data_IF_573843668117
#
_entry.id   IF_573843668117
#
_cell.length_a   1.000
_cell.length_b   1.000
_cell.length_c   1.000
_cell.angle_alpha   90.00
_cell.angle_beta   90.00
_cell.angle_gamma   90.00
#
_symmetry.space_group_name_H-M   'P 1'
#
loop_
_entity.id
_entity.type
_entity.pdbx_description
1 polymer ?
#
# COMPACT_ATOMS: atom_id res chain seq x y z
N UNK A 1 24.38 -4.68 -1.59
CA UNK A 1 23.64 -3.73 -2.03
C UNK A 1 23.39 -2.12 -1.50
N UNK A 2 22.66 -1.46 -2.03
CA UNK A 2 22.53 0.03 -1.45
C UNK A 2 20.99 0.03 -1.22
N UNK A 3 19.96 -0.38 -1.10
CA UNK A 3 18.61 -0.60 -0.83
C UNK A 3 17.90 -1.81 -0.56
N UNK A 4 17.06 -1.81 0.57
CA UNK A 4 16.16 -3.05 0.75
C UNK A 4 14.80 -2.81 0.75
N UNK A 5 14.52 -3.88 -0.10
CA UNK A 5 12.96 -3.51 -0.43
C UNK A 5 12.15 -4.71 0.34
N UNK A 6 11.28 -4.34 1.02
CA UNK A 6 10.20 -4.38 2.46
C UNK A 6 8.19 -4.66 1.36
N UNK A 7 8.28 -5.65 1.28
CA UNK A 7 6.58 -6.10 1.29
C UNK A 7 5.84 -5.58 2.86
N UNK A 8 5.66 -4.90 3.03
CA UNK A 8 5.22 -4.21 3.85
C UNK A 8 5.17 -3.07 4.05
N UNK A 9 3.35 -2.61 4.92
CA UNK A 9 3.11 -1.12 4.57
C UNK A 9 3.43 -0.75 6.33
N UNK A 10 3.28 -1.51 7.45
CA UNK A 10 3.40 -1.37 8.79
C UNK A 10 4.09 -1.84 9.75
N UNK A 11 4.15 -3.60 9.44
CA UNK A 11 4.98 -4.02 10.76
C UNK A 11 6.74 -3.96 11.08
N UNK A 12 6.96 -3.36 9.54
CA UNK A 12 8.46 -3.27 9.06
C UNK A 12 9.10 -1.97 9.97
N UNK A 13 8.71 -1.08 10.27
CA UNK A 13 9.38 -0.41 11.39
C UNK A 13 10.17 -1.00 12.54
N UNK A 14 9.19 -1.05 13.49
CA UNK A 14 9.99 -2.03 14.52
C UNK A 14 10.97 -3.06 14.20
N UNK A 15 11.02 -4.05 13.19
CA UNK A 15 11.77 -4.87 12.58
C UNK A 15 12.87 -4.35 12.18
N UNK A 16 12.99 -3.00 11.29
CA UNK A 16 14.30 -2.13 10.39
C UNK A 16 14.81 -1.03 11.68
N UNK A 17 14.33 -0.65 12.54
CA UNK A 17 14.68 0.20 13.30
C UNK A 17 16.27 0.16 13.64
N UNK A 18 16.82 -0.55 13.94
CA UNK A 18 18.27 -0.95 13.81
C UNK A 18 19.18 -0.76 12.32
N UNK A 19 18.33 -0.82 11.14
CA UNK A 19 18.97 -1.03 9.57
C UNK A 19 18.62 0.47 9.50
N UNK A 20 17.62 0.90 9.60
CA UNK A 20 17.29 2.15 9.03
C UNK A 20 16.41 3.00 9.28
N UNK A 21 17.43 4.51 10.02
CA UNK A 21 16.21 5.25 10.62
C UNK A 21 14.98 5.85 9.69
N UNK A 22 14.15 6.43 10.31
CA UNK A 22 12.73 6.68 9.76
C UNK A 22 12.93 7.79 8.58
N UNK A 23 13.60 8.89 8.62
CA UNK A 23 14.29 9.67 7.81
C UNK A 23 14.94 9.11 6.30
N UNK A 24 15.15 7.28 6.24
CA UNK A 24 15.53 7.18 5.15
C UNK A 24 14.60 6.23 4.66
N UNK A 25 13.56 6.15 5.14
CA UNK A 25 12.17 5.18 4.67
C UNK A 25 11.54 5.71 3.68
N UNK A 26 11.31 5.13 2.15
CA UNK A 26 10.84 5.87 1.27
C UNK A 26 9.66 5.19 1.15
N UNK A 27 8.70 5.55 1.54
CA UNK A 27 6.87 4.53 1.22
C UNK A 27 6.99 4.75 -0.48
N UNK A 28 6.90 3.88 -1.15
CA UNK A 28 6.69 3.89 -2.71
C UNK A 28 5.39 2.88 -2.90
N UNK A 29 4.60 4.49 -3.43
CA UNK A 29 3.30 3.78 -4.54
C UNK A 29 3.89 2.71 -5.48
N UNK A 30 3.67 1.28 -5.38
CA UNK A 30 3.92 0.43 -5.96
C UNK A 30 2.92 -0.33 -6.20
N UNK A 31 2.43 -0.65 -8.03
CA UNK A 31 1.75 -1.68 -8.66
C UNK A 31 1.19 -3.09 -7.55
N UNK A 32 0.20 -3.49 -7.23
CA UNK A 32 0.04 -5.01 -7.07
C UNK A 32 -1.20 -5.29 -6.32
N UNK A 33 -1.54 -6.27 -5.89
CA UNK A 33 -3.18 -6.33 -5.26
C UNK A 33 -3.29 -5.67 -4.14
N UNK A 34 -2.04 -5.49 -3.15
CA UNK A 34 -2.50 -4.98 -2.25
C UNK A 34 -2.13 -3.15 -2.17
N UNK A 35 -2.48 -2.53 -3.60
CA UNK A 35 -2.34 -1.37 -3.59
C UNK A 35 -3.98 -0.61 -2.93
N UNK A 36 -4.06 0.14 -1.61
CA UNK A 36 -4.57 0.79 -1.41
C UNK A 36 -5.55 1.78 -2.40
N UNK A 37 -5.01 2.02 -3.81
CA UNK A 37 -5.30 2.64 -4.68
C UNK A 37 -6.91 1.85 -5.44
N UNK A 38 -7.78 1.92 -4.79
CA UNK A 38 -8.98 1.09 -5.45
C UNK A 38 -9.51 1.49 -6.60
N UNK A 39 -9.38 2.43 -6.99
CA UNK A 39 -9.92 3.06 -8.43
C UNK A 39 -8.77 2.60 -9.74
N UNK A 40 -7.01 1.94 -8.93
CA UNK A 40 -7.00 1.28 -10.01
C UNK A 40 -7.26 -0.22 -10.63
N UNK A 41 -8.45 -0.70 -10.52
CA UNK A 41 -8.38 -1.93 -10.33
C UNK A 41 -9.83 -2.03 -11.30
N UNK A 42 -10.02 -2.75 -12.01
CA UNK A 42 -11.03 -3.09 -13.01
C UNK A 42 -11.89 -3.93 -11.65
N UNK A 43 -12.63 -3.65 -10.77
CA UNK A 43 -13.43 -4.59 -10.10
C UNK A 43 -14.84 -5.25 -10.79
N UNK A 44 -15.00 -6.49 -10.41
CA UNK A 44 -16.18 -7.28 -11.46
C UNK A 44 -17.08 -8.13 -10.11
N UNK A 45 -18.11 -8.30 -9.77
CA UNK A 45 -19.07 -8.60 -8.71
C UNK A 45 -18.74 -7.99 -7.52
N UNK A 46 -18.49 -6.91 -7.54
CA UNK A 46 -18.63 -6.07 -6.16
C UNK A 46 -20.34 -6.01 -5.98
N UNK A 47 -20.78 -6.06 -4.90
CA UNK A 47 -22.20 -5.65 -4.34
C UNK A 47 -21.81 -4.70 -4.67
N UNK A 48 -22.87 -3.47 -4.88
CA UNK A 48 -22.63 -2.13 -5.16
C UNK A 48 -23.84 -1.47 -4.93
N UNK A 49 -24.27 -0.15 -4.10
CA UNK A 49 -23.12 0.79 -4.00
C UNK A 49 -21.76 0.44 -3.46
N UNK A 50 -20.52 0.78 -3.60
CA UNK A 50 -19.32 1.07 -2.44
C UNK A 50 -18.59 1.53 -2.45
N UNK A 51 -18.55 3.12 -1.20
CA UNK A 51 -18.07 3.67 -1.19
C UNK A 51 -16.51 3.29 -0.85
N UNK A 52 -15.29 3.92 -1.77
CA UNK A 52 -15.31 5.17 -2.26
C UNK A 52 -16.04 4.98 -3.73
N UNK A 53 -15.14 3.63 -4.04
CA UNK A 53 -15.72 3.31 -5.74
C UNK A 53 -17.10 3.72 -6.30
N UNK A 54 -18.10 4.12 -5.55
CA UNK A 54 -19.18 4.90 -5.68
C UNK A 54 -19.78 5.72 -4.84
N UNK A 55 -19.31 6.86 -5.08
CA UNK A 55 -20.02 8.13 -4.02
C UNK A 55 -20.85 8.84 -4.02
N UNK A 56 -22.00 8.03 -4.84
CA UNK A 56 -23.16 8.59 -4.94
C UNK A 56 -24.04 7.71 -4.72
N UNK A 57 -24.79 7.61 -3.64
CA UNK A 57 -26.30 6.34 -4.07
C UNK A 57 -27.29 6.00 -5.21
#
# INVERSE_FOLDING_TARGET
>A
ARVVVLKSRGHFRAGFAEFAPNERILEVDAPGLTSPVLSRFAWKRLPRPVFPIDPNP
#
